data_IF_852386242384
#
_entry.id   IF_852386242384
#
_cell.length_a   1.000
_cell.length_b   1.000
_cell.length_c   1.000
_cell.angle_alpha   90.00
_cell.angle_beta   90.00
_cell.angle_gamma   90.00
#
_symmetry.space_group_name_H-M   'P 1'
#
loop_
_entity.id
_entity.type
_entity.pdbx_description
1 polymer ?
#
# COMPACT_ATOMS: atom_id res chain seq x y z
N UNK A 1 7.49 -12.20 1.15
CA UNK A 1 5.93 -12.47 2.06
C UNK A 1 6.81 -12.75 3.62
N UNK A 2 5.69 -12.29 4.48
CA UNK A 2 5.86 -12.61 6.31
C UNK A 2 5.17 -13.22 6.60
N UNK A 3 3.69 -13.70 6.45
CA UNK A 3 3.29 -14.32 7.00
C UNK A 3 2.26 -15.89 6.26
N UNK A 4 2.35 -16.64 5.89
CA UNK A 4 1.24 -17.64 5.33
C UNK A 4 1.18 -18.75 6.51
N UNK A 5 0.18 -19.86 6.12
CA UNK A 5 -0.12 -21.30 6.48
C UNK A 5 -1.22 -21.78 6.03
N UNK A 6 -1.18 -22.92 6.60
CA UNK A 6 -2.77 -23.93 6.14
C UNK A 6 -3.33 -24.35 7.32
N UNK A 7 -4.43 -25.12 7.09
CA UNK A 7 -5.18 -25.65 8.07
C UNK A 7 -4.93 -27.62 7.58
N UNK A 8 -4.00 -27.74 6.46
CA UNK A 8 -3.29 -28.75 6.22
C UNK A 8 -1.95 -29.46 5.83
N UNK A 9 -1.42 -30.16 6.44
CA UNK A 9 -0.30 -30.52 5.96
C UNK A 9 0.14 -30.77 4.54
N UNK A 10 -0.48 -31.32 3.82
CA UNK A 10 -0.67 -31.30 2.22
C UNK A 10 -0.24 -29.82 1.45
N UNK A 11 -1.39 -28.77 2.10
CA UNK A 11 -1.20 -27.72 1.37
C UNK A 11 -0.02 -26.61 1.86
N UNK A 12 -0.02 -26.84 3.28
CA UNK A 12 1.28 -26.14 3.71
C UNK A 12 2.68 -26.42 3.46
N UNK A 13 2.44 -27.78 2.76
CA UNK A 13 3.83 -28.22 2.02
C UNK A 13 3.95 -27.50 0.95
N UNK A 14 2.95 -27.61 -0.09
CA UNK A 14 2.82 -27.00 -1.79
C UNK A 14 3.19 -25.56 -1.28
N UNK A 15 2.93 -24.98 -0.28
CA UNK A 15 3.05 -23.09 -0.07
C UNK A 15 4.74 -23.19 -0.14
N UNK A 16 5.13 -23.80 1.21
CA UNK A 16 6.70 -23.56 1.56
C UNK A 16 7.46 -23.60 0.63
N UNK A 17 6.84 -25.06 -0.49
CA UNK A 17 8.04 -24.90 -1.73
C UNK A 17 7.71 -23.97 -3.23
N UNK A 18 7.13 -22.62 -2.13
CA UNK A 18 6.84 -21.32 -3.49
C UNK A 18 7.85 -20.79 -3.19
N UNK A 19 8.53 -20.63 -1.47
CA UNK A 19 8.93 -19.52 -0.54
C UNK A 19 10.66 -20.26 -0.85
N UNK A 20 11.79 -19.22 -1.03
CA UNK A 20 13.23 -19.24 -1.43
C UNK A 20 13.67 -18.65 0.04
N UNK A 21 13.09 -18.30 1.14
CA UNK A 21 13.37 -18.06 2.09
C UNK A 21 13.49 -18.62 3.16
N UNK A 22 14.33 -18.26 4.40
CA UNK A 22 14.22 -19.40 5.69
C UNK A 22 12.85 -18.52 6.06
N UNK A 23 12.58 -20.07 6.76
CA UNK A 23 10.92 -20.42 7.09
C UNK A 23 10.89 -20.56 8.66
N UNK A 24 10.53 -20.23 9.54
CA UNK A 24 9.69 -20.58 10.85
C UNK A 24 8.66 -21.17 10.68
N UNK A 25 8.01 -21.91 11.10
CA UNK A 25 6.99 -22.41 11.11
C UNK A 25 6.31 -23.40 12.46
N UNK A 26 5.35 -22.57 13.11
CA UNK A 26 4.82 -23.00 14.27
C UNK A 26 3.34 -24.46 13.95
N UNK A 27 3.33 -25.67 14.38
CA UNK A 27 2.28 -26.30 14.24
C UNK A 27 1.50 -26.38 15.32
N UNK A 28 0.45 -26.36 15.68
CA UNK A 28 -0.83 -26.84 16.61
C UNK A 28 -1.95 -27.50 15.91
N UNK A 29 -2.53 -28.34 16.60
CA UNK A 29 -3.98 -29.45 15.84
C UNK A 29 -4.03 -29.00 14.29
N UNK A 30 -2.88 -29.58 14.04
CA UNK A 30 -2.95 -29.66 12.16
C UNK A 30 -3.02 -28.41 11.42
N UNK A 31 -2.94 -26.85 12.12
CA UNK A 31 -3.28 -25.58 11.97
C UNK A 31 -1.61 -25.59 12.17
N UNK A 32 -0.76 -24.67 10.39
CA UNK A 32 0.47 -23.93 10.57
C UNK A 32 -0.09 -23.33 9.90
N UNK A 33 0.93 -22.59 10.70
CA UNK A 33 1.35 -20.79 10.82
C UNK A 33 2.77 -20.61 10.31
N UNK A 34 3.96 -19.81 10.03
CA UNK A 34 4.66 -19.78 9.41
C UNK A 34 4.91 -18.47 8.98
N UNK A 35 6.11 -17.89 9.06
CA UNK A 35 6.69 -16.31 9.35
C UNK A 35 8.29 -16.66 8.49
N UNK A 36 8.42 -15.59 7.59
CA UNK A 36 9.65 -15.53 7.17
C UNK A 36 10.59 -15.25 8.49
N UNK A 37 11.84 -16.40 8.50
CA UNK A 37 12.45 -16.19 9.59
C UNK A 37 13.59 -14.86 9.81
N UNK A 38 13.79 -14.35 11.02
CA UNK A 38 14.48 -13.08 10.94
C UNK A 38 14.22 -12.12 10.33
N UNK A 39 12.82 -12.02 10.01
CA UNK A 39 12.24 -10.95 9.45
C UNK A 39 11.51 -9.57 10.00
N UNK A 40 12.22 -8.34 10.50
CA UNK A 40 12.31 -7.42 11.69
C UNK A 40 11.05 -6.86 11.92
N UNK A 41 10.02 -7.22 10.78
CA UNK A 41 8.31 -7.02 10.83
C UNK A 41 7.44 -7.87 11.30
N UNK A 42 8.30 -9.24 11.78
CA UNK A 42 7.28 -10.28 12.10
C UNK A 42 7.87 -11.17 13.37
N UNK A 43 6.91 -11.47 13.42
CA UNK A 43 6.53 -12.43 14.83
C UNK A 43 5.62 -13.08 15.00
N UNK A 44 6.12 -14.28 15.61
CA UNK A 44 4.94 -15.18 16.00
C UNK A 44 5.37 -15.93 18.00
N UNK A 45 4.06 -15.91 18.22
CA UNK A 45 4.22 -15.89 20.01
C UNK A 45 3.10 -17.56 20.15
N UNK A 46 3.86 -17.63 20.89
CA UNK A 46 3.19 -19.16 21.54
C UNK A 46 2.90 -18.46 23.01
N UNK A 47 1.45 -18.69 23.49
CA UNK A 47 0.65 -19.12 24.47
C UNK A 47 0.43 -20.69 24.85
N UNK A 48 0.22 -20.73 26.10
CA UNK A 48 -0.40 -21.82 26.64
C UNK A 48 -1.59 -22.19 25.46
N UNK A 49 -2.82 -21.73 25.25
CA UNK A 49 -3.81 -22.44 24.05
C UNK A 49 -3.80 -21.66 22.83
N UNK A 50 -2.86 -20.86 22.12
CA UNK A 50 -2.84 -19.66 21.51
C UNK A 50 -1.47 -20.03 20.72
N UNK A 51 -1.75 -19.64 19.18
CA UNK A 51 -0.30 -19.40 18.36
C UNK A 51 -0.53 -18.14 17.64
N UNK A 52 0.02 -17.04 18.30
CA UNK A 52 -0.39 -15.64 17.39
C UNK A 52 1.03 -15.52 16.10
N UNK A 53 0.66 -15.20 14.75
CA UNK A 53 1.27 -14.16 13.47
C UNK A 53 1.35 -12.98 13.39
N UNK A 54 2.08 -12.52 13.54
CA UNK A 54 1.96 -11.13 13.03
C UNK A 54 2.92 -10.49 11.90
N UNK A 55 2.43 -10.04 11.01
CA UNK A 55 3.42 -9.61 9.84
C UNK A 55 3.24 -7.83 10.10
N UNK A 56 4.12 -7.02 10.14
CA UNK A 56 3.92 -5.37 10.29
C UNK A 56 4.71 -5.10 11.51
N UNK A 57 3.77 -4.19 12.26
CA UNK A 57 4.66 -2.83 13.49
C UNK A 57 3.38 -2.44 13.72
N UNK A 58 3.40 -2.90 15.24
CA UNK A 58 2.39 -2.19 16.64
C UNK A 58 3.37 -1.20 16.71
N UNK A 59 2.21 0.33 17.22
CA UNK A 59 2.94 1.32 17.38
C UNK A 59 2.63 1.95 18.98
N UNK A 60 3.48 1.27 19.73
CA UNK A 60 3.10 2.12 21.42
C UNK A 60 4.48 3.23 21.53
N UNK A 61 3.53 3.85 22.50
CA UNK A 61 3.81 5.31 22.65
C UNK A 61 5.41 5.68 21.63
N UNK A 62 5.37 5.78 20.52
CA UNK A 62 5.79 5.90 19.93
C UNK A 62 7.17 4.88 19.14
N UNK A 63 7.11 3.85 20.47
CA UNK A 63 8.42 2.51 19.78
C UNK A 63 7.62 1.64 19.47
N UNK A 64 7.92 1.19 18.24
CA UNK A 64 7.71 -0.17 17.81
C UNK A 64 8.12 -1.30 18.75
N UNK A 65 7.54 -2.37 19.69
CA UNK A 65 7.63 -3.13 20.64
C UNK A 65 6.72 -3.87 20.03
N UNK A 66 6.60 -5.07 18.85
CA UNK A 66 5.84 -5.90 18.81
C UNK A 66 5.67 -7.54 19.35
N UNK A 67 6.69 -7.32 20.13
CA UNK A 67 6.66 -9.03 20.81
C UNK A 67 5.75 -8.54 22.40
N UNK A 68 6.38 -7.53 22.48
CA UNK A 68 5.43 -7.65 24.08
C UNK A 68 4.01 -6.95 23.66
N UNK A 69 3.56 -6.50 23.06
CA UNK A 69 2.28 -5.69 22.53
C UNK A 69 1.78 -7.27 22.23
N UNK A 70 2.34 -8.33 21.57
CA UNK A 70 1.69 -9.45 20.97
C UNK A 70 1.17 -10.09 22.17
N UNK A 71 2.34 -10.15 23.20
CA UNK A 71 2.33 -10.65 24.40
C UNK A 71 1.02 -10.60 25.18
N UNK A 72 0.88 -9.45 24.99
CA UNK A 72 -0.08 -8.54 26.01
C UNK A 72 -1.86 -8.55 25.77
N UNK A 73 -1.29 -8.61 24.38
CA UNK A 73 -2.69 -9.12 23.58
C UNK A 73 -3.63 -10.01 23.97
N UNK A 74 -5.11 -9.91 24.16
CA UNK A 74 -5.79 -11.03 24.64
C UNK A 74 -6.36 -11.74 23.71
N UNK A 75 -7.05 -10.78 22.90
CA UNK A 75 -7.87 -10.78 21.79
C UNK A 75 -7.57 -10.45 20.24
N UNK A 76 -7.72 -11.09 19.14
CA UNK A 76 -8.01 -11.17 18.27
C UNK A 76 -8.87 -9.16 17.64
N UNK A 77 -10.11 -9.26 18.43
CA UNK A 77 -10.89 -7.96 18.69
C UNK A 77 -9.49 -6.96 18.90
N UNK A 78 -8.87 -7.20 19.87
CA UNK A 78 -8.44 -5.99 20.66
C UNK A 78 -7.29 -5.66 19.91
N UNK A 79 -6.35 -6.84 19.20
CA UNK A 79 -5.50 -6.54 18.33
C UNK A 79 -5.82 -5.39 16.78
N UNK A 80 -6.70 -5.92 16.49
CA UNK A 80 -7.33 -5.68 15.50
C UNK A 80 -7.87 -4.02 15.58
N UNK A 81 -7.26 -3.14 16.74
CA UNK A 81 -8.08 -1.86 16.75
C UNK A 81 -6.85 -1.16 17.66
N UNK A 82 -5.84 -1.97 17.40
CA UNK A 82 -4.34 -0.85 17.93
C UNK A 82 -3.54 -0.21 16.52
N UNK A 83 -2.71 0.56 16.78
CA UNK A 83 -2.20 1.55 15.93
C UNK A 83 -0.90 0.73 15.45
N UNK A 84 -1.11 0.57 14.11
CA UNK A 84 -0.06 0.08 13.44
C UNK A 84 -0.42 0.02 12.15
N UNK A 85 0.35 -1.26 11.39
CA UNK A 85 0.35 -1.32 10.07
C UNK A 85 0.37 -3.02 10.03
N UNK A 86 -0.10 -3.92 9.92
CA UNK A 86 0.08 -4.66 10.40
C UNK A 86 -1.63 -6.14 9.85
N UNK A 87 -1.03 -7.26 9.26
CA UNK A 87 -1.65 -8.67 9.20
C UNK A 87 -1.54 -9.34 10.08
N UNK A 88 -2.15 -10.34 10.57
CA UNK A 88 -2.37 -11.29 11.86
C UNK A 88 -2.93 -12.52 11.37
N UNK A 89 -2.63 -13.56 11.89
CA UNK A 89 -2.79 -14.56 12.02
C UNK A 89 -3.27 -15.57 13.47
N UNK A 90 -4.34 -15.29 13.93
CA UNK A 90 -4.73 -15.77 15.56
C UNK A 90 -5.44 -17.65 15.25
N UNK A 91 -4.45 -18.30 15.91
CA UNK A 91 -4.66 -19.72 15.89
C UNK A 91 -5.07 -20.33 17.72
N UNK A 92 -6.47 -20.31 18.26
CA UNK A 92 -6.69 -21.17 19.07
C UNK A 92 -6.84 -22.86 18.91
N UNK A 93 -7.55 -23.67 19.73
CA UNK A 93 -7.25 -25.28 19.61
C UNK A 93 -7.89 -25.32 18.41
N UNK A 94 -8.94 -25.19 18.08
CA UNK A 94 -10.35 -25.55 16.50
C UNK A 94 -10.04 -24.02 15.34
N UNK A 95 -9.61 -23.44 15.85
CA UNK A 95 -10.23 -22.09 14.78
C UNK A 95 -8.98 -21.19 14.62
N UNK A 96 -8.85 -20.83 13.37
CA UNK A 96 -7.56 -19.85 12.84
C UNK A 96 -8.12 -18.38 12.72
N UNK A 97 -8.05 -17.04 13.52
CA UNK A 97 -8.93 -15.61 13.03
C UNK A 97 -7.97 -14.83 12.22
N UNK A 98 -8.16 -14.46 11.31
CA UNK A 98 -7.59 -13.92 10.14
C UNK A 98 -7.57 -12.33 10.43
N UNK A 99 -7.07 -11.74 10.08
CA UNK A 99 -7.46 -10.04 10.15
C UNK A 99 -6.13 -8.99 10.10
N UNK A 100 -6.21 -7.98 9.76
CA UNK A 100 -5.57 -6.62 9.78
C UNK A 100 -5.89 -5.10 9.78
N UNK A 101 -5.00 -4.64 10.09
CA UNK A 101 -5.24 -2.72 10.17
C UNK A 101 -6.41 -2.50 9.81
N UNK A 102 -7.28 -1.37 9.86
CA UNK A 102 -8.23 -1.11 10.13
C UNK A 102 -8.37 -0.10 8.29
N UNK A 103 -7.48 0.34 8.32
CA UNK A 103 -6.92 0.55 6.51
C UNK A 103 -6.24 -0.18 5.41
N UNK A 104 -5.97 -1.47 5.82
CA UNK A 104 -5.89 -2.57 5.31
C UNK A 104 -4.09 -2.27 4.80
N UNK A 105 -2.68 -1.80 5.45
CA UNK A 105 -1.55 -1.79 4.69
C UNK A 105 -0.62 -2.55 4.48
N UNK A 106 -1.45 -3.77 5.18
CA UNK A 106 -0.68 -4.70 4.57
C UNK A 106 -1.73 -6.12 3.92
N UNK A 107 -1.87 -6.29 3.14
CA UNK A 107 -2.60 -7.81 2.38
C UNK A 107 -2.46 -9.30 2.64
N UNK A 108 -3.54 -8.87 3.20
CA UNK A 108 -3.67 -10.63 3.63
C UNK A 108 -5.23 -11.12 3.11
N UNK A 109 -5.13 -12.79 2.77
CA UNK A 109 -5.33 -13.25 1.50
C UNK A 109 -5.27 -14.93 2.16
N UNK A 110 -6.51 -15.24 1.61
CA UNK A 110 -6.88 -16.50 1.70
C UNK A 110 -7.74 -17.57 1.04
N UNK A 111 -7.45 -18.71 0.35
CA UNK A 111 -7.82 -19.40 -0.45
C UNK A 111 -8.46 -21.06 0.29
N UNK A 112 -9.69 -21.03 0.21
CA UNK A 112 -10.46 -22.77 0.18
C UNK A 112 -10.43 -23.67 -0.76
N UNK A 113 -9.71 -24.67 -0.62
CA UNK A 113 -9.89 -25.94 -1.08
C UNK A 113 -10.23 -27.27 -0.74
N UNK A 114 -10.10 -28.56 -1.71
CA UNK A 114 -10.64 -29.44 -0.83
C UNK A 114 -9.86 -29.67 0.18
N UNK A 115 -8.78 -29.81 -0.01
CA UNK A 115 -7.71 -29.99 1.64
C UNK A 115 -7.32 -29.62 2.04
N UNK A 116 -8.26 -28.25 2.37
CA UNK A 116 -8.17 -27.23 3.47
C UNK A 116 -8.17 -25.81 3.07
N UNK A 117 -8.10 -25.02 4.25
CA UNK A 117 -7.34 -23.60 3.85
C UNK A 117 -6.25 -23.17 3.65
N UNK A 118 -5.44 -22.38 3.06
CA UNK A 118 -4.41 -21.53 2.91
C UNK A 118 -4.55 -20.06 3.13
N UNK A 119 -3.48 -19.57 3.55
CA UNK A 119 -3.56 -18.10 3.51
C UNK A 119 -1.88 -17.55 3.22
N UNK A 120 -1.88 -15.63 2.83
CA UNK A 120 -0.80 -15.81 3.02
C UNK A 120 -0.99 -13.99 2.95
N UNK A 121 0.07 -13.37 3.03
CA UNK A 121 -0.11 -11.67 2.70
C UNK A 121 0.84 -12.04 1.29
N UNK A 122 0.72 -12.62 0.62
CA UNK A 122 1.07 -13.41 -1.02
C UNK A 122 0.64 -13.50 -1.80
N UNK A 123 -0.34 -12.60 -2.47
CA UNK A 123 -1.27 -13.32 -3.22
C UNK A 123 -1.15 -14.24 -4.89
N UNK A 124 0.05 -13.85 -5.00
CA UNK A 124 0.71 -14.85 -6.24
C UNK A 124 0.89 -16.19 -5.61
N UNK A 125 2.17 -16.55 -4.26
CA UNK A 125 2.29 -17.48 -3.85
C UNK A 125 0.68 -18.56 -3.50
N UNK A 126 -0.51 -18.17 -3.29
CA UNK A 126 -1.68 -18.67 -3.19
C UNK A 126 -2.29 -18.99 -4.32
N UNK A 127 -2.15 -18.37 -5.07
CA UNK A 127 -2.68 -18.23 -7.23
C UNK A 127 -1.83 -19.64 -7.56
N UNK A 128 -0.40 -19.80 -6.88
CA UNK A 128 0.37 -20.99 -7.57
C UNK A 128 0.18 -22.12 -6.95
N UNK A 129 -0.38 -21.88 -5.75
CA UNK A 129 -0.32 -23.24 -4.82
C UNK A 129 -1.71 -23.83 -5.05
N UNK A 130 -2.63 -22.88 -5.10
CA UNK A 130 -3.95 -23.40 -5.16
C UNK A 130 -4.66 -23.61 -6.18
N UNK A 131 -4.25 -22.99 -7.30
CA UNK A 131 -4.91 -22.50 -8.96
C UNK A 131 -6.21 -21.97 -8.45
N UNK A 132 -6.60 -21.10 -7.55
CA UNK A 132 -7.75 -20.60 -7.38
C UNK A 132 -8.06 -19.19 -6.84
N UNK A 133 -8.57 -18.39 -7.17
CA UNK A 133 -8.13 -16.75 -6.61
C UNK A 133 -8.56 -16.77 -5.39
N UNK A 134 -7.87 -16.12 -4.77
CA UNK A 134 -7.82 -15.36 -3.26
C UNK A 134 -9.09 -14.97 -3.03
N UNK A 135 -9.61 -14.81 -1.67
CA UNK A 135 -10.33 -13.92 -1.06
C UNK A 135 -9.47 -13.04 -0.55
N UNK A 136 -9.75 -11.68 0.08
CA UNK A 136 -8.94 -10.71 0.42
C UNK A 136 -9.79 -10.81 1.70
N UNK A 137 -8.93 -10.59 3.20
CA UNK A 137 -9.83 -10.17 4.36
C UNK A 137 -9.92 -8.69 3.82
N UNK A 138 -11.04 -8.51 4.59
CA UNK A 138 -11.45 -6.52 4.31
C UNK A 138 -10.84 -5.89 5.97
N UNK A 139 -9.74 -4.78 5.18
CA UNK A 139 -9.74 -3.61 6.11
C UNK A 139 -10.47 -3.88 7.37
N UNK A 140 -10.26 -3.96 8.65
CA UNK A 140 -10.73 -3.75 9.78
C UNK A 140 -11.61 -4.66 10.34
N UNK A 141 -12.29 -5.97 9.60
CA UNK A 141 -12.68 -7.08 9.93
C UNK A 141 -11.81 -8.07 10.15
N UNK A 142 -12.00 -9.47 10.82
CA UNK A 142 -11.96 -10.29 11.15
C UNK A 142 -12.52 -11.73 10.58
N UNK A 143 -11.37 -12.72 9.84
CA UNK A 143 -12.61 -13.62 9.52
C UNK A 143 -11.82 -14.69 10.25
N UNK A 144 -12.87 -15.36 10.62
CA UNK A 144 -12.53 -16.96 11.47
C UNK A 144 -12.83 -18.08 11.02
N UNK A 145 -11.79 -18.89 10.81
CA UNK A 145 -11.95 -20.35 10.08
C UNK A 145 -12.14 -21.32 11.52
N UNK A 146 -13.73 -21.97 11.41
CA UNK A 146 -13.76 -23.14 12.45
C UNK A 146 -14.33 -24.55 11.23
N UNK A 147 -13.48 -25.56 11.30
CA UNK A 147 -14.30 -26.82 10.90
C UNK A 147 -14.22 -26.05 9.04
N UNK A 148 -13.66 -25.59 8.45
CA UNK A 148 -14.11 -24.95 7.15
C UNK A 148 -14.96 -24.27 6.87
N UNK A 149 -16.03 -23.85 7.71
CA UNK A 149 -16.69 -22.77 7.52
C UNK A 149 -16.14 -21.63 7.97
N UNK A 150 -16.31 -20.43 7.45
CA UNK A 150 -15.55 -19.08 7.53
C UNK A 150 -16.69 -18.10 8.12
N UNK A 151 -16.49 -17.32 9.19
CA UNK A 151 -17.82 -16.29 9.49
C UNK A 151 -16.41 -14.92 9.14
N UNK A 152 -17.26 -13.78 8.77
CA UNK A 152 -16.68 -12.71 8.46
C UNK A 152 -17.66 -11.43 9.59
N UNK A 153 -16.49 -10.86 10.42
CA UNK A 153 -16.83 -10.09 11.16
C UNK A 153 -16.46 -8.58 11.25
N UNK A 154 -17.21 -7.62 10.85
CA UNK A 154 -16.00 -6.06 11.03
C UNK A 154 -16.38 -5.88 12.69
N UNK A 155 -15.29 -5.56 12.87
CA UNK A 155 -14.21 -4.74 14.27
C UNK A 155 -14.45 -3.42 14.50
N UNK A 156 -13.83 -2.59 12.89
CA UNK A 156 -13.65 -0.81 13.21
C UNK A 156 -13.48 -1.21 11.76
N UNK A 157 -14.47 0.44 11.71
CA UNK A 157 -14.44 0.67 10.02
C UNK A 157 -13.43 2.49 10.21
N UNK A 158 -12.68 2.33 9.03
CA UNK A 158 -11.75 3.92 8.98
C UNK A 158 -13.15 4.96 9.35
N UNK A 159 -14.13 5.03 8.53
CA UNK A 159 -14.86 6.09 8.76
C UNK A 159 -15.02 6.49 10.46
N UNK A 160 -15.47 5.63 11.19
CA UNK A 160 -15.85 4.92 12.41
C UNK A 160 -14.47 5.93 13.28
N UNK A 161 -13.57 5.66 13.09
CA UNK A 161 -12.62 6.66 13.71
C UNK A 161 -12.74 8.04 13.93
N UNK A 162 -13.42 8.49 13.50
CA UNK A 162 -13.23 10.48 13.14
C UNK A 162 -13.79 11.04 15.16
N UNK A 163 -12.90 11.88 15.48
CA UNK A 163 -13.10 12.28 16.95
C UNK A 163 -14.16 13.60 16.88
N UNK A 164 -14.59 14.07 17.91
CA UNK A 164 -15.26 15.33 18.37
C UNK A 164 -14.03 16.53 18.27
N UNK A 165 -14.50 16.98 17.34
CA UNK A 165 -13.52 18.59 17.02
C UNK A 165 -14.14 19.77 17.42
N UNK A 166 -13.43 20.72 18.16
CA UNK A 166 -14.37 21.82 17.79
C UNK A 166 -14.34 22.63 16.21
N UNK A 167 -15.51 22.74 15.82
CA UNK A 167 -15.74 23.21 14.43
C UNK A 167 -15.43 24.52 14.20
N UNK A 168 -15.15 25.94 15.10
CA UNK A 168 -15.03 26.54 15.31
C UNK A 168 -13.63 27.03 14.81
N UNK A 169 -13.17 26.77 15.19
CA UNK A 169 -11.20 26.66 15.12
C UNK A 169 -11.05 27.03 13.14
N UNK A 170 -10.11 28.09 13.61
CA UNK A 170 -9.64 28.61 12.18
C UNK A 170 -9.25 27.57 11.58
N UNK A 171 -9.17 27.59 10.12
CA UNK A 171 -8.39 27.01 9.39
C UNK A 171 -6.57 26.36 9.66
N UNK A 172 -6.12 27.40 10.19
CA UNK A 172 -4.57 27.63 10.55
C UNK A 172 -4.62 26.39 11.03
N UNK A 173 -5.13 26.96 11.96
CA UNK A 173 -5.29 26.06 13.57
C UNK A 173 -5.61 24.15 13.45
N UNK A 174 -6.09 23.63 12.58
CA UNK A 174 -6.77 22.46 11.79
C UNK A 174 -5.15 22.16 10.95
N UNK A 175 -5.11 23.04 10.06
CA UNK A 175 -3.80 22.71 9.06
C UNK A 175 -2.29 22.93 10.61
N UNK A 176 -1.95 23.11 11.18
CA UNK A 176 -1.03 23.04 12.30
C UNK A 176 -0.96 21.81 13.28
N UNK A 177 -2.39 21.41 12.97
CA UNK A 177 -2.87 20.35 13.96
C UNK A 177 -2.28 18.91 12.73
N UNK A 178 -2.78 19.13 11.79
CA UNK A 178 -1.98 18.03 10.67
C UNK A 178 -1.14 17.91 10.54
N UNK A 179 -0.52 18.77 10.16
CA UNK A 179 1.46 18.67 9.93
C UNK A 179 1.76 18.27 11.46
N UNK A 180 1.29 18.67 12.43
CA UNK A 180 1.79 18.04 13.70
C UNK A 180 1.95 16.51 14.30
N UNK A 181 0.53 15.99 13.53
CA UNK A 181 0.00 14.68 13.41
C UNK A 181 0.93 13.88 12.32
N UNK A 182 1.29 14.60 11.02
CA UNK A 182 1.74 14.18 9.98
C UNK A 182 3.47 13.98 10.35
N UNK A 183 3.88 14.65 11.29
CA UNK A 183 5.05 14.54 12.23
C UNK A 183 5.12 13.43 12.63
N UNK A 184 4.32 13.11 13.57
CA UNK A 184 4.35 12.26 14.34
C UNK A 184 4.28 10.86 13.80
N UNK A 185 3.58 10.83 12.40
CA UNK A 185 3.29 9.91 12.13
C UNK A 185 4.61 9.66 11.39
N UNK A 186 5.28 10.65 10.87
CA UNK A 186 6.64 10.09 9.93
C UNK A 186 7.82 9.52 10.85
N UNK A 187 7.90 10.27 12.23
CA UNK A 187 8.66 9.57 13.13
C UNK A 187 8.53 8.07 13.29
N UNK A 188 7.12 7.45 13.62
CA UNK A 188 7.42 6.29 14.00
C UNK A 188 7.36 5.61 13.01
N UNK A 189 7.65 5.87 11.71
CA UNK A 189 8.04 5.06 10.08
C UNK A 189 9.58 5.11 10.20
N UNK A 190 10.18 6.57 10.42
CA UNK A 190 11.50 6.64 10.33
C UNK A 190 12.26 5.45 11.20
N UNK A 191 13.51 4.70 10.41
CA UNK A 191 14.26 3.85 11.11
C UNK A 191 15.89 4.03 9.66
N UNK A 192 16.47 4.90 10.33
CA UNK A 192 17.63 5.33 9.64
C UNK A 192 17.15 6.29 8.79
N UNK A 193 18.80 6.15 7.31
CA UNK A 193 18.66 6.97 6.22
C UNK A 193 17.11 6.17 5.96
N UNK A 194 16.48 7.59 5.36
CA UNK A 194 14.90 7.51 4.99
C UNK A 194 15.20 7.95 2.85
N UNK A 195 14.28 6.75 1.97
CA UNK A 195 13.99 7.04 0.93
C UNK A 195 13.13 7.16 0.92
N UNK A 196 12.22 8.22 0.09
CA UNK A 196 10.65 9.00 -0.06
C UNK A 196 11.20 9.00 -1.77
N UNK A 197 9.64 8.16 -1.93
CA UNK A 197 9.11 9.06 -3.23
C UNK A 197 8.45 10.31 -3.59
N UNK A 198 9.08 10.63 -4.38
CA UNK A 198 9.38 11.95 -5.03
C UNK A 198 8.83 12.49 -6.04
N UNK A 199 7.36 13.29 -6.17
CA UNK A 199 6.69 13.57 -7.12
C UNK A 199 6.97 15.28 -7.38
N UNK A 200 7.40 15.89 -6.04
CA UNK A 200 7.83 17.70 -6.31
C UNK A 200 5.93 17.74 -5.56
N UNK A 201 5.26 17.18 -5.84
CA UNK A 201 3.89 18.01 -5.46
C UNK A 201 4.27 18.13 -3.49
N UNK A 202 2.68 18.65 -3.67
CA UNK A 202 2.63 19.01 -1.78
C UNK A 202 2.86 18.00 -0.87
N UNK A 203 2.40 16.48 -0.89
CA UNK A 203 2.10 15.70 -0.12
C UNK A 203 3.61 14.74 0.16
N UNK A 204 4.60 14.25 -0.93
CA UNK A 204 6.06 13.84 -1.01
C UNK A 204 6.92 15.27 -0.80
N UNK A 205 6.76 16.48 -0.76
CA UNK A 205 7.61 17.82 -0.08
C UNK A 205 7.46 17.66 1.24
N UNK A 206 6.23 17.65 1.40
CA UNK A 206 5.66 17.73 2.85
C UNK A 206 6.48 16.29 3.92
N UNK A 207 6.21 15.55 3.50
CA UNK A 207 6.77 14.26 3.94
C UNK A 207 8.53 14.50 4.14
N UNK A 208 9.06 14.67 2.43
CA UNK A 208 10.05 15.19 2.78
C UNK A 208 11.04 16.02 3.67
N UNK A 209 10.46 17.43 4.03
CA UNK A 209 10.61 18.42 4.57
C UNK A 209 10.62 18.04 6.19
N UNK A 210 9.36 17.35 6.26
CA UNK A 210 9.27 16.66 7.91
C UNK A 210 10.36 15.79 8.11
N UNK A 211 10.55 14.57 7.16
CA UNK A 211 11.77 13.85 7.53
C UNK A 211 12.70 13.95 7.59
N UNK A 212 13.27 14.46 6.70
CA UNK A 212 15.19 15.88 6.80
C UNK A 212 14.90 16.37 8.32
N UNK A 213 13.75 16.70 8.85
CA UNK A 213 14.39 17.17 10.67
C UNK A 213 14.55 15.90 11.43
N UNK A 214 14.54 14.77 11.16
CA UNK A 214 14.76 13.91 11.78
C UNK A 214 15.72 13.18 11.24
N UNK A 215 15.91 12.66 10.00
CA UNK A 215 17.12 11.89 9.57
C UNK A 215 17.51 12.51 7.95
N UNK A 216 18.59 11.87 7.58
CA UNK A 216 19.05 11.84 6.45
C UNK A 216 18.27 11.27 5.59
N UNK A 217 17.85 12.28 4.30
CA UNK A 217 16.42 11.95 3.48
C UNK A 217 16.76 12.06 2.16
N UNK A 218 16.73 11.00 1.23
CA UNK A 218 17.29 11.09 -0.18
C UNK A 218 16.18 10.84 -0.65
N UNK A 219 15.76 12.14 -1.76
CA UNK A 219 14.59 11.82 -2.65
C UNK A 219 14.52 10.94 -3.93
N UNK A 220 13.98 10.34 -4.11
CA UNK A 220 13.83 9.27 -5.40
C UNK A 220 12.74 9.67 -6.44
N UNK A 221 13.29 9.97 -7.82
CA UNK A 221 11.72 10.21 -8.79
C UNK A 221 11.87 9.09 -10.12
N UNK A 222 10.87 8.17 -10.48
CA UNK A 222 11.11 7.71 -11.71
C UNK A 222 9.99 8.07 -12.52
N UNK A 223 10.67 8.32 -13.83
CA UNK A 223 9.67 9.21 -15.13
C UNK A 223 10.43 8.82 -16.46
N UNK A 224 9.68 8.84 -17.70
CA UNK A 224 10.20 8.93 -18.86
C UNK A 224 11.35 9.80 -19.00
N UNK A 225 12.33 10.01 -19.41
CA UNK A 225 13.45 10.99 -20.24
C UNK A 225 12.90 12.11 -20.46
N UNK A 226 13.54 13.21 -19.57
CA UNK A 226 12.37 14.72 -19.74
C UNK A 226 11.06 14.79 -19.80
N UNK A 227 10.74 13.52 -18.53
CA UNK A 227 9.55 14.17 -18.52
C UNK A 227 8.80 15.44 -17.44
N UNK A 228 7.75 15.79 -17.75
CA UNK A 228 7.77 16.89 -16.41
C UNK A 228 7.70 16.59 -15.30
N UNK A 229 7.53 15.42 -14.88
CA UNK A 229 7.87 15.13 -13.07
C UNK A 229 9.62 15.36 -12.93
N UNK A 230 10.11 14.52 -13.75
CA UNK A 230 11.54 14.91 -13.65
C UNK A 230 11.84 16.10 -13.54
N UNK A 231 11.57 16.99 -14.63
CA UNK A 231 12.07 18.44 -14.55
C UNK A 231 11.41 18.93 -13.64
N UNK A 232 10.27 19.10 -12.86
CA UNK A 232 9.78 19.60 -11.45
C UNK A 232 10.18 18.87 -10.29
N UNK A 233 10.44 17.97 -9.87
CA UNK A 233 11.18 17.13 -9.04
C UNK A 233 12.42 17.71 -8.62
N UNK A 234 13.05 17.64 -9.88
CA UNK A 234 14.34 18.26 -9.60
C UNK A 234 14.71 19.50 -9.22
N UNK A 235 13.86 20.69 -9.79
CA UNK A 235 13.25 21.82 -9.20
C UNK A 235 12.81 22.03 -7.50
N UNK A 236 12.07 21.34 -7.50
CA UNK A 236 11.07 20.75 -5.88
C UNK A 236 12.28 20.33 -5.46
N UNK A 237 13.37 19.51 -5.44
CA UNK A 237 14.21 19.12 -4.54
C UNK A 237 15.12 20.10 -4.48
N UNK A 238 15.40 20.98 -5.08
CA UNK A 238 16.62 21.99 -5.01
C UNK A 238 15.79 23.15 -4.10
N UNK A 239 14.63 23.57 -4.36
CA UNK A 239 13.88 24.33 -3.43
C UNK A 239 13.85 24.09 -2.04
N UNK A 240 13.70 22.73 -1.87
CA UNK A 240 13.83 21.60 -0.38
C UNK A 240 14.90 21.85 0.13
N UNK A 241 15.87 21.84 -0.71
CA UNK A 241 17.64 21.76 -0.18
C UNK A 241 17.82 20.43 0.50
N UNK A 242 17.40 19.27 -0.58
CA UNK A 242 17.72 17.59 -0.18
C UNK A 242 18.33 16.62 -1.55
N UNK A 243 18.90 16.10 -0.74
CA UNK A 243 19.41 15.13 -2.02
C UNK A 243 18.19 14.53 -2.62
N UNK A 244 18.93 14.50 -3.83
CA UNK A 244 17.73 13.70 -5.11
C UNK A 244 17.89 13.21 -6.50
N UNK A 245 17.34 11.74 -6.53
CA UNK A 245 17.85 10.44 -7.29
C UNK A 245 17.00 10.32 -7.88
N UNK A 246 16.73 11.46 -9.77
CA UNK A 246 16.21 10.95 -10.38
C UNK A 246 16.49 9.85 -11.36
N UNK A 247 15.47 9.11 -11.70
CA UNK A 247 15.78 7.69 -12.62
C UNK A 247 15.03 8.13 -13.49
N UNK A 248 15.66 8.20 -14.52
CA UNK A 248 14.91 8.78 -15.82
C UNK A 248 15.32 7.45 -16.67
N UNK A 249 13.98 6.97 -17.28
CA UNK A 249 13.89 5.35 -18.01
C UNK A 249 13.58 6.09 -19.83
N UNK A 250 13.77 5.24 -20.84
CA UNK A 250 13.56 4.81 -22.20
C UNK A 250 12.55 4.00 -22.11
N UNK A 251 11.87 4.07 -23.35
CA UNK A 251 11.12 3.04 -23.89
C UNK A 251 11.57 1.50 -23.90
N UNK A 252 13.15 1.12 -23.96
CA UNK A 252 13.25 -0.25 -23.45
C UNK A 252 12.67 -0.81 -22.43
N UNK A 253 12.91 0.25 -21.18
CA UNK A 253 13.41 -0.24 -19.95
C UNK A 253 11.72 -0.16 -19.62
N UNK A 254 10.74 1.02 -20.74
CA UNK A 254 9.19 0.01 -20.07
C UNK A 254 9.25 -1.29 -20.60
N UNK A 255 8.92 -1.57 -21.47
CA UNK A 255 8.97 -2.72 -22.08
C UNK A 255 9.36 -3.75 -21.83
N UNK A 256 10.34 -4.36 -20.83
CA UNK A 256 11.77 -4.94 -20.09
C UNK A 256 10.45 -5.59 -18.81
N UNK A 257 9.56 -3.69 -18.44
CA UNK A 257 9.67 -3.79 -17.28
C UNK A 257 7.77 -4.29 -16.97
N UNK A 258 7.68 -4.18 -18.03
CA UNK A 258 5.85 -4.30 -18.05
C UNK A 258 5.83 -6.02 -17.86
N UNK A 259 6.13 -6.72 -18.23
CA UNK A 259 6.03 -8.31 -17.63
C UNK A 259 5.92 -8.88 -15.99
N UNK A 260 7.48 -7.95 -16.03
CA UNK A 260 7.77 -8.36 -14.39
C UNK A 260 6.80 -7.65 -13.49
N UNK A 261 6.27 -6.55 -13.86
CA UNK A 261 5.08 -5.64 -13.54
C UNK A 261 3.80 -6.60 -13.17
N UNK A 262 3.61 -7.19 -14.14
CA UNK A 262 2.46 -7.72 -14.45
C UNK A 262 2.24 -9.28 -13.65
N UNK A 263 3.94 -9.57 -13.35
CA UNK A 263 3.76 -11.02 -13.32
C UNK A 263 3.75 -10.74 -11.60
N UNK A 264 4.54 -9.58 -10.90
CA UNK A 264 4.46 -9.18 -9.73
C UNK A 264 3.26 -8.96 -8.91
N UNK A 265 2.48 -8.08 -9.69
CA UNK A 265 0.84 -7.44 -9.08
C UNK A 265 -0.18 -8.99 -9.40
N UNK A 266 0.18 -9.35 -10.66
CA UNK A 266 -0.81 -10.63 -11.06
C UNK A 266 -1.90 -9.83 -11.25
N UNK A 267 -1.43 -8.61 -11.56
CA UNK A 267 -3.00 -7.53 -12.27
C UNK A 267 -2.51 -6.82 -13.66
N UNK A 268 -3.25 -7.43 -14.63
CA UNK A 268 -2.86 -6.33 -16.36
C UNK A 268 -3.52 -5.91 -16.50
N UNK A 269 -4.34 -4.32 -15.72
CA UNK A 269 -5.19 -3.72 -15.72
C UNK A 269 -4.11 -2.52 -16.33
N UNK A 270 -4.46 -1.39 -17.16
CA UNK A 270 -3.40 -0.42 -17.12
C UNK A 270 -3.57 0.67 -16.22
N UNK A 271 -4.50 0.78 -15.24
CA UNK A 271 -4.06 1.34 -14.16
C UNK A 271 -3.45 1.00 -13.07
N UNK A 272 -3.30 -0.49 -12.88
CA UNK A 272 -2.12 -1.23 -11.98
C UNK A 272 -0.61 -1.14 -12.57
N UNK A 273 -0.90 -1.29 -14.15
CA UNK A 273 0.70 -1.09 -14.82
C UNK A 273 1.56 -0.29 -14.69
N UNK A 274 0.48 0.84 -15.20
CA UNK A 274 0.96 2.03 -15.61
C UNK A 274 1.56 2.59 -14.10
N UNK A 275 0.75 2.60 -12.75
CA UNK A 275 1.23 2.82 -11.72
C UNK A 275 2.14 2.04 -11.15
N UNK A 276 2.09 0.82 -11.47
CA UNK A 276 2.94 -0.18 -10.64
C UNK A 276 4.47 -0.22 -11.16
N UNK A 277 4.59 0.06 -12.33
CA UNK A 277 5.54 0.22 -13.02
C UNK A 277 6.92 0.49 -12.99
N UNK A 278 6.64 2.33 -12.84
CA UNK A 278 7.50 3.16 -12.07
C UNK A 278 8.24 2.85 -10.88
N UNK A 279 6.91 2.26 -9.80
CA UNK A 279 7.60 1.50 -8.28
C UNK A 279 8.48 0.51 -8.47
N UNK A 280 8.07 -0.43 -9.44
CA UNK A 280 8.48 -1.04 -9.83
C UNK A 280 10.38 -1.22 -9.97
N UNK A 281 10.70 -0.05 -10.68
CA UNK A 281 12.03 0.26 -11.40
C UNK A 281 12.35 0.92 -9.77
N UNK A 282 11.31 2.08 -8.86
CA UNK A 282 12.08 2.51 -7.81
C UNK A 282 12.33 1.44 -6.66
N UNK A 283 11.92 0.55 -6.96
CA UNK A 283 12.16 -0.74 -5.86
C UNK A 283 13.63 -0.98 -6.44
N UNK A 284 13.82 -1.46 -7.37
CA UNK A 284 14.97 -2.16 -7.78
C UNK A 284 16.05 -1.58 -7.27
N UNK A 285 16.43 -0.12 -7.63
CA UNK A 285 16.82 0.96 -7.57
C UNK A 285 17.21 0.83 -5.87
N UNK A 286 16.50 0.92 -5.31
CA UNK A 286 16.30 1.38 -3.47
C UNK A 286 17.13 0.14 -3.04
N UNK A 287 16.77 -1.03 -3.66
CA UNK A 287 17.32 -2.25 -3.03
C UNK A 287 18.94 -2.23 -3.49
N UNK A 288 19.50 -1.79 -4.54
CA UNK A 288 20.86 -1.63 -5.23
C UNK A 288 21.18 -0.63 -3.86
N UNK A 289 20.26 0.70 -3.56
CA UNK A 289 21.16 1.88 -2.81
C UNK A 289 21.24 1.10 -1.03
N UNK A 290 20.65 0.03 -0.91
CA UNK A 290 20.67 -0.27 0.34
C UNK A 290 19.03 0.05 1.19
N UNK A 291 18.46 0.31 0.82
CA UNK A 291 17.08 0.90 1.46
C UNK A 291 16.43 -0.43 1.97
N UNK A 292 16.02 -0.88 2.89
CA UNK A 292 14.62 -1.43 3.26
C UNK A 292 13.55 -0.74 3.51
N UNK A 293 13.34 0.47 3.80
CA UNK A 293 11.88 1.18 3.95
C UNK A 293 11.99 2.72 2.55
N UNK A 294 10.37 2.80 2.31
CA UNK A 294 10.20 4.01 1.73
C UNK A 294 8.77 4.49 1.75
N UNK A 295 8.77 6.10 2.70
CA UNK A 295 8.14 6.50 2.33
C UNK A 295 7.47 7.12 1.40
N UNK A 296 5.92 6.93 1.52
CA UNK A 296 5.00 7.22 0.47
C UNK A 296 3.80 8.26 0.49
N UNK A 297 3.16 9.03 -0.43
CA UNK A 297 2.17 9.87 -0.18
C UNK A 297 0.89 9.64 -0.19
N UNK A 298 0.67 8.19 -0.43
CA UNK A 298 -0.69 7.39 -0.25
C UNK A 298 -1.36 7.75 0.44
N UNK A 299 -2.54 8.00 0.22
CA UNK A 299 -3.48 8.17 1.44
C UNK A 299 -3.95 9.88 1.22
N UNK A 300 -2.94 10.42 0.72
CA UNK A 300 -3.46 12.39 0.76
C UNK A 300 -4.58 13.06 -0.34
N UNK A 301 -4.93 12.12 -1.24
CA UNK A 301 -5.60 12.38 -2.08
C UNK A 301 -7.41 12.20 -1.66
N UNK A 302 -7.58 11.00 -1.24
CA UNK A 302 -8.83 10.61 -0.61
C UNK A 302 -8.98 11.29 0.96
N UNK A 303 -8.09 11.73 1.53
CA UNK A 303 -8.08 12.65 2.53
C UNK A 303 -8.55 13.70 2.62
N UNK A 304 -8.59 14.61 1.81
CA UNK A 304 -8.08 16.09 1.02
C UNK A 304 -8.49 15.98 -0.27
N UNK A 305 -9.44 15.33 -1.05
CA UNK A 305 -10.01 15.90 -2.01
C UNK A 305 -8.87 16.14 -3.39
N UNK A 306 -8.12 15.14 -3.21
CA UNK A 306 -7.30 15.66 -4.54
C UNK A 306 -7.53 15.06 -5.73
N UNK A 307 -8.97 14.70 -5.92
CA UNK A 307 -9.11 13.77 -7.35
C UNK A 307 -10.02 14.58 -7.75
N UNK A 308 -10.16 14.87 -9.41
CA UNK A 308 -10.95 15.43 -9.89
C UNK A 308 -12.44 15.41 -10.01
N UNK A 309 -12.96 14.07 -9.64
CA UNK A 309 -14.14 13.32 -9.13
C UNK A 309 -15.05 13.97 -8.12
N UNK A 310 -14.25 14.72 -7.15
CA UNK A 310 -14.69 15.13 -5.65
C UNK A 310 -15.50 16.50 -6.05
N UNK A 311 -14.94 17.33 -7.32
CA UNK A 311 -15.23 18.46 -7.59
C UNK A 311 -16.67 18.01 -8.52
N UNK A 312 -17.04 17.30 -8.96
CA UNK A 312 -17.65 17.05 -10.16
C UNK A 312 -18.92 16.29 -9.39
N UNK A 313 -18.74 15.93 -7.95
CA UNK A 313 -19.89 15.47 -7.60
C UNK A 313 -20.86 16.02 -6.64
N UNK A 314 -22.16 15.97 -6.52
CA UNK A 314 -23.09 16.18 -5.61
C UNK A 314 -22.82 15.83 -3.70
N UNK A 315 -22.05 14.63 -3.71
CA UNK A 315 -21.67 14.09 -2.11
C UNK A 315 -20.28 13.65 -2.22
N UNK A 316 -19.57 14.74 -2.20
CA UNK A 316 -18.29 14.66 -2.19
C UNK A 316 -17.08 14.13 -1.18
N UNK A 317 -17.88 14.00 0.71
CA UNK A 317 -18.02 13.05 1.35
C UNK A 317 -17.96 11.82 1.17
N UNK A 318 -19.07 11.36 0.97
CA UNK A 318 -19.31 9.98 0.51
C UNK A 318 -18.27 9.21 -0.42
N UNK A 319 -17.96 9.94 -1.72
CA UNK A 319 -16.71 9.28 -2.32
C UNK A 319 -15.40 9.44 -1.52
N UNK A 320 -14.88 10.21 -1.32
CA UNK A 320 -13.74 9.95 -0.13
C UNK A 320 -13.78 8.88 0.66
N UNK A 321 -14.84 8.93 1.39
CA UNK A 321 -15.04 7.70 2.30
C UNK A 321 -15.02 6.35 1.61
N UNK A 322 -15.40 6.52 0.47
CA UNK A 322 -15.48 4.83 -0.31
C UNK A 322 -14.40 4.57 -0.90
N UNK A 323 -13.48 5.55 -1.16
CA UNK A 323 -11.83 5.53 -1.84
C UNK A 323 -10.85 5.43 -0.51
N UNK A 324 -11.07 5.53 0.57
CA UNK A 324 -10.26 5.41 1.86
C UNK A 324 -10.57 4.11 2.17
N UNK A 325 -12.37 3.99 2.47
CA UNK A 325 -12.32 1.79 1.83
C UNK A 325 -12.07 1.33 0.70
N UNK A 326 -11.60 2.13 -0.23
CA UNK A 326 -10.73 0.88 -1.12
C UNK A 326 -9.64 1.11 -1.26
N UNK A 327 -8.94 2.14 -0.73
CA UNK A 327 -7.70 2.07 -1.14
C UNK A 327 -6.89 1.04 -0.51
N UNK A 328 -7.20 0.40 0.24
CA UNK A 328 -6.15 -0.72 0.82
C UNK A 328 -5.90 -2.14 -0.61
N UNK A 329 -7.26 -1.76 -1.33
CA UNK A 329 -7.25 -2.79 -3.04
C UNK A 329 -6.70 -1.60 -4.08
N UNK A 330 -7.29 -0.48 -3.84
CA UNK A 330 -7.18 0.26 -5.25
C UNK A 330 -5.25 0.17 -5.42
N UNK A 331 -4.66 0.83 -4.39
CA UNK A 331 -3.31 1.57 -4.33
C UNK A 331 -2.62 0.40 -3.67
N UNK A 332 -2.50 0.40 -2.17
CA UNK A 332 -1.90 -0.43 -1.52
C UNK A 332 -1.24 -1.98 -1.31
N UNK A 333 -2.78 -2.49 -1.98
CA UNK A 333 -1.59 -4.06 -2.49
C UNK A 333 -0.54 -3.96 -3.48
N UNK A 334 -1.27 -3.66 -4.65
CA UNK A 334 -0.13 -3.11 -5.64
C UNK A 334 1.35 -2.55 -4.95
N UNK A 335 1.24 -1.62 -4.50
CA UNK A 335 2.29 -1.31 -4.05
C UNK A 335 3.28 -1.63 -2.92
N UNK A 336 2.83 -2.46 -2.30
CA UNK A 336 3.03 -3.70 -1.01
C UNK A 336 3.38 -5.03 -1.53
N UNK A 337 3.20 -5.89 -2.79
CA UNK A 337 3.19 -6.45 -3.52
C UNK A 337 4.83 -6.48 -4.14
N UNK A 338 4.59 -5.00 -5.12
CA UNK A 338 6.28 -4.40 -5.90
C UNK A 338 7.15 -4.07 -5.05
N UNK A 339 7.34 -3.44 -3.81
CA UNK A 339 8.20 -3.33 -3.01
C UNK A 339 8.60 -4.27 -2.36
N UNK A 340 7.73 -5.22 -1.50
CA UNK A 340 8.29 -6.64 -0.64
C UNK A 340 8.70 -7.57 -1.84
N UNK A 341 8.22 -7.46 -2.83
CA UNK A 341 9.06 -8.60 -4.07
C UNK A 341 10.57 -8.10 -3.86
N UNK A 342 11.28 -7.21 -3.81
CA UNK A 342 12.02 -6.40 -3.91
C UNK A 342 13.01 -6.22 -2.43
N UNK A 343 12.32 -6.96 -1.28
CA UNK A 343 12.52 -6.55 0.09
C UNK A 343 12.48 -5.34 0.69
N UNK A 344 11.48 -4.21 0.24
CA UNK A 344 11.09 -2.67 0.67
C UNK A 344 10.18 -2.57 0.71
N UNK A 345 9.94 -2.13 2.15
CA UNK A 345 8.37 -1.97 2.88
C UNK A 345 7.99 -1.06 2.89
N UNK A 346 7.44 -0.13 2.01
CA UNK A 346 6.37 0.79 2.05
C UNK A 346 5.60 1.55 3.40
N UNK A 347 5.97 2.40 3.58
CA UNK A 347 5.02 2.99 4.64
C UNK A 347 4.65 4.40 4.64
N UNK A 348 3.26 4.28 5.13
CA UNK A 348 2.63 5.73 4.39
C UNK A 348 2.26 6.59 5.45
N UNK A 349 2.53 7.68 6.07
CA UNK A 349 2.49 8.50 7.04
C UNK A 349 1.04 8.98 7.04
N UNK A 350 0.18 9.19 6.26
CA UNK A 350 -0.91 10.20 5.52
C UNK A 350 -1.94 9.00 5.99
N UNK A 351 -1.80 7.94 6.39
CA UNK A 351 -2.54 6.79 6.61
C UNK A 351 -2.32 5.89 8.06
N UNK A 352 -1.46 7.01 8.60
CA UNK A 352 -1.20 6.81 10.40
C UNK A 352 -3.06 6.89 11.23
N UNK A 353 -3.15 6.27 11.88
CA UNK A 353 -4.56 5.67 12.13
C UNK A 353 -4.52 7.31 13.42
N UNK A 354 -4.11 7.95 13.57
CA UNK A 354 -3.85 9.43 14.53
C UNK A 354 -4.24 10.29 13.84
N UNK A 355 -3.26 10.62 12.34
CA UNK A 355 -3.58 11.32 11.38
C UNK A 355 -4.70 11.26 10.33
N UNK A 356 -5.30 10.13 10.36
CA UNK A 356 -6.49 9.83 9.31
C UNK A 356 -7.58 10.55 10.64
N UNK A 357 -7.82 10.10 11.54
CA UNK A 357 -8.88 10.18 13.01
C UNK A 357 -8.55 11.70 12.72
N UNK A 358 -7.83 12.94 12.66
CA UNK A 358 -7.98 13.58 12.59
C UNK A 358 -8.07 14.55 11.62
N UNK A 359 -7.76 14.24 10.52
CA UNK A 359 -8.31 14.43 9.16
C UNK A 359 -9.54 14.35 8.56
N UNK A 360 -10.14 13.28 8.92
CA UNK A 360 -11.93 12.86 9.02
C UNK A 360 -12.40 13.86 10.13
N UNK A 361 -11.97 13.78 11.19
CA UNK A 361 -12.78 14.83 12.08
C UNK A 361 -12.82 16.95 11.38
N UNK A 362 -11.98 16.69 10.49
CA UNK A 362 -11.86 18.27 9.78
C UNK A 362 -13.54 18.55 9.00
N UNK A 363 -14.02 19.61 9.22
CA UNK A 363 -15.17 19.84 8.16
C UNK A 363 -14.96 20.09 7.11
N UNK A 364 -15.79 19.17 6.10
CA UNK A 364 -15.51 18.51 4.65
C UNK A 364 -15.38 20.38 4.06
N UNK A 365 -15.79 21.39 4.23
CA UNK A 365 -15.48 22.80 3.55
C UNK A 365 -14.42 23.01 3.49
N UNK A 366 -13.22 22.21 4.72
CA UNK A 366 -11.93 22.72 4.35
C UNK A 366 -11.17 21.85 3.62
N UNK A 367 -10.99 20.33 3.49
CA UNK A 367 -10.90 19.19 3.31
C UNK A 367 -11.13 19.04 1.62
N UNK A 368 -12.00 19.38 1.21
CA UNK A 368 -12.56 19.46 -0.51
C UNK A 368 -12.30 20.99 -0.88
N UNK A 369 -11.88 21.15 -2.14
CA UNK A 369 -11.99 22.32 -3.25
C UNK A 369 -12.84 22.06 -3.56
N UNK A 370 -13.37 23.89 -3.84
CA UNK A 370 -14.21 24.44 -4.58
C UNK A 370 -14.19 24.39 -5.94
N UNK A 371 -15.02 24.49 -6.66
CA UNK A 371 -14.92 24.15 -8.11
C UNK A 371 -13.64 25.04 -8.99
N UNK A 372 -13.38 26.34 -8.51
CA UNK A 372 -12.16 26.95 -8.64
C UNK A 372 -11.34 27.30 -7.75
N UNK A 373 -10.97 26.19 -6.60
CA UNK A 373 -10.14 26.06 -5.62
C UNK A 373 -8.72 25.06 -6.11
N UNK A 374 -7.75 25.69 -5.92
CA UNK A 374 -6.58 24.26 -5.58
C UNK A 374 -6.78 22.86 -4.44
N UNK A 375 -7.05 21.79 -5.22
CA UNK A 375 -6.92 20.89 -3.95
C UNK A 375 -6.38 20.95 -2.57
N UNK A 376 -6.75 19.91 -2.02
CA UNK A 376 -6.04 19.48 -0.80
C UNK A 376 -5.86 21.50 0.14
N UNK A 377 -6.88 22.11 0.11
CA UNK A 377 -6.83 23.33 0.98
C UNK A 377 -6.03 23.39 2.19
N UNK A 378 -6.65 22.62 3.13
CA UNK A 378 -6.54 22.53 4.43
C UNK A 378 -4.86 22.22 4.23
N UNK A 379 -4.20 20.73 3.66
CA UNK A 379 -2.82 21.03 3.85
C UNK A 379 -1.75 21.65 3.39
N UNK A 380 -2.24 22.49 2.04
CA UNK A 380 -1.51 23.86 1.97
C UNK A 380 -1.62 24.88 3.17
N UNK A 381 -2.83 25.52 3.53
CA UNK A 381 -2.72 26.06 4.71
C UNK A 381 -1.69 25.81 5.61
N UNK A 382 -1.50 24.55 6.67
CA UNK A 382 -0.48 23.80 7.03
C UNK A 382 0.99 24.30 6.89
N UNK A 383 1.35 23.71 5.58
CA UNK A 383 2.64 23.66 5.05
C UNK A 383 2.75 24.92 4.42
N UNK A 384 2.52 26.03 4.62
CA UNK A 384 2.72 27.27 4.04
C UNK A 384 3.69 28.34 4.55
N UNK A 385 4.28 27.57 5.82
CA UNK A 385 5.18 27.98 6.57
C UNK A 385 6.13 26.85 6.70
N UNK A 386 6.27 25.97 5.73
CA UNK A 386 7.02 25.13 6.18
C UNK A 386 7.25 24.44 4.25
N UNK A 387 6.97 25.03 3.80
CA UNK A 387 7.25 24.70 2.08
C UNK A 387 7.39 25.76 1.44
N UNK A 388 8.08 26.10 0.39
CA UNK A 388 8.22 27.05 -0.90
C UNK A 388 6.99 27.37 -1.23
N UNK A 389 7.07 28.81 -1.56
CA UNK A 389 5.52 28.69 -2.45
C UNK A 389 5.05 28.44 -3.33
N UNK A 390 5.78 28.06 -4.36
CA UNK A 390 5.69 27.50 -6.13
C UNK A 390 5.60 25.77 -5.62
N UNK A 391 5.74 25.37 -4.67
CA UNK A 391 5.10 23.85 -4.17
C UNK A 391 3.89 23.90 -3.62
N UNK A 392 3.90 25.11 -2.60
CA UNK A 392 1.91 24.95 -2.07
C UNK A 392 1.31 25.74 -3.13
N UNK A 393 1.29 26.06 -3.90
CA UNK A 393 0.87 26.73 -5.12
C UNK A 393 0.17 25.51 -6.40
N UNK A 394 1.12 25.03 -6.80
CA UNK A 394 1.26 24.27 -7.82
C UNK A 394 -0.32 23.14 -7.84
N UNK A 395 -0.98 22.73 -8.69
CA UNK A 395 -2.00 22.54 -9.13
C UNK A 395 -1.67 20.73 -8.98
N UNK A 396 -2.53 19.81 -8.83
CA UNK A 396 -2.18 17.91 -8.80
C UNK A 396 -1.29 17.72 -10.27
N UNK A 397 -1.02 17.06 -10.12
CA UNK A 397 -0.08 15.85 -11.64
C UNK A 397 -0.52 14.45 -10.73
N UNK A 398 -0.95 13.53 -11.70
CA UNK A 398 -1.04 12.37 -11.16
C UNK A 398 0.21 11.43 -11.72
N UNK A 399 0.89 10.47 -10.76
CA UNK A 399 2.44 9.91 -11.37
C UNK A 399 2.19 9.20 -12.77
N UNK A 400 1.22 8.65 -13.08
CA UNK A 400 1.28 7.91 -14.89
C UNK A 400 1.51 9.27 -15.57
N UNK A 401 0.53 9.73 -15.23
CA UNK A 401 0.37 11.03 -16.73
C UNK A 401 1.60 11.82 -16.53
N UNK A 402 2.32 13.00 -15.32
CA UNK A 402 3.32 13.19 -15.10
C UNK A 402 4.29 12.79 -15.76
N UNK A 403 4.82 11.49 -15.39
CA UNK A 403 5.66 10.76 -16.09
C UNK A 403 5.74 10.34 -17.37
N UNK A 404 5.33 10.56 -18.20
CA UNK A 404 4.77 9.77 -19.73
C UNK A 404 4.69 8.21 -19.44
N UNK A 405 4.51 7.51 -18.63
CA UNK A 405 4.97 6.14 -18.27
C UNK A 405 3.40 5.39 -19.11
N UNK A 406 2.08 5.99 -18.63
CA UNK A 406 1.44 5.73 -19.19
C UNK A 406 1.25 5.97 -21.11
N UNK A 407 1.46 7.17 -21.48
CA UNK A 407 1.68 7.28 -23.25
C UNK A 407 2.64 6.34 -23.30
N UNK A 408 3.81 5.87 -23.21
CA UNK A 408 4.58 5.09 -23.64
C UNK A 408 3.98 3.68 -23.44
N UNK A 409 3.08 3.36 -22.63
CA UNK A 409 2.89 1.82 -22.47
C UNK A 409 1.69 1.92 -23.81
N UNK A 410 0.34 3.21 -23.91
CA UNK A 410 -0.05 3.02 -25.36
C UNK A 410 1.25 2.88 -26.41
N UNK A 411 2.01 3.45 -26.59
CA UNK A 411 3.03 3.39 -27.69
C UNK A 411 3.30 2.24 -28.02
N UNK A 412 3.55 1.40 -26.71
CA UNK A 412 3.97 0.08 -26.96
C UNK A 412 2.79 -0.92 -27.52
N UNK A 413 1.88 -0.90 -26.68
CA UNK A 413 0.55 -1.33 -26.72
C UNK A 413 0.32 -1.27 -29.08
N UNK A 414 0.25 -0.22 -28.87
CA UNK A 414 0.26 0.19 -30.77
C UNK A 414 1.34 -0.36 -31.40
N UNK A 415 2.70 -0.24 -31.55
CA UNK A 415 3.66 -0.79 -32.07
C UNK A 415 3.38 -2.55 -31.80
N UNK A 416 2.82 -2.97 -30.99
CA UNK A 416 2.43 -4.44 -31.22
C UNK A 416 0.58 -4.83 -31.93
N UNK A 417 0.53 -4.32 -32.61
CA UNK A 417 -1.01 -4.59 -33.38
C UNK A 417 -2.09 -3.95 -32.65
N UNK A 418 -2.13 -3.44 -31.14
CA UNK A 418 -3.54 -3.19 -30.51
C UNK A 418 -3.64 -1.55 -30.82
N UNK A 419 -5.02 -1.22 -31.87
CA UNK A 419 -5.06 0.25 -32.46
C UNK A 419 -5.70 1.08 -31.08
N UNK A 420 -5.80 2.20 -31.42
CA UNK A 420 -6.46 3.14 -30.82
C UNK A 420 -8.07 2.96 -30.92
N UNK A 421 -8.63 2.46 -32.33
CA UNK A 421 -9.87 2.25 -32.90
C UNK A 421 -10.92 1.27 -32.12
N UNK A 422 -9.21 0.33 -31.22
CA UNK A 422 -10.38 -0.94 -30.64
C UNK A 422 -10.62 -0.60 -28.90
N UNK A 423 -11.68 -0.54 -28.85
CA UNK A 423 -12.06 -0.33 -27.09
C UNK A 423 -11.00 -1.40 -26.04
N UNK A 424 -10.31 -0.20 -25.24
CA UNK A 424 -9.54 -0.82 -24.37
C UNK A 424 -8.19 -1.64 -25.25
N UNK A 425 -8.07 -1.04 -25.92
CA UNK A 425 -6.76 -1.49 -26.60
C UNK A 425 -5.56 -1.53 -25.66
N UNK A 426 -5.27 -0.75 -24.79
CA UNK A 426 -3.75 -0.91 -23.88
C UNK A 426 -4.17 -2.43 -23.07
N UNK A 427 -5.51 -1.98 -22.51
CA UNK A 427 -5.73 -3.37 -21.44
C UNK A 427 -5.59 -4.56 -22.22
N UNK A 428 -6.24 -4.58 -23.38
CA UNK A 428 -5.83 -6.45 -24.27
C UNK A 428 -4.63 -6.27 -24.51
N UNK A 429 -3.85 -5.34 -24.77
CA UNK A 429 -2.23 -5.45 -25.10
C UNK A 429 -1.85 -6.40 -23.54
N UNK A 430 -1.83 -5.48 -22.62
CA UNK A 430 -1.16 -5.98 -21.33
C UNK A 430 -1.81 -7.41 -21.15
N UNK A 431 -3.12 -7.47 -20.95
CA UNK A 431 -3.87 -9.17 -20.82
C UNK A 431 -3.25 -10.35 -21.87
N UNK A 432 -3.13 -9.87 -23.10
CA UNK A 432 -1.91 -10.92 -24.25
C UNK A 432 -0.73 -11.04 -23.37
N UNK A 433 0.02 -10.29 -22.93
CA UNK A 433 1.47 -10.70 -22.13
C UNK A 433 0.95 -11.20 -20.69
N UNK A 434 0.02 -10.83 -20.08
CA UNK A 434 -0.58 -11.97 -19.06
C UNK A 434 -0.83 -13.17 -19.21
N UNK A 435 -1.75 -13.09 -20.03
CA UNK A 435 -1.84 -14.76 -21.06
C UNK A 435 -0.81 -15.77 -21.25
N UNK A 436 0.78 -14.70 -21.77
CA UNK A 436 1.88 -15.76 -21.93
C UNK A 436 2.79 -15.95 -20.70
N UNK A 437 2.59 -14.82 -19.78
CA UNK A 437 3.21 -15.09 -18.53
C UNK A 437 2.50 -16.29 -17.70
N UNK A 438 1.53 -16.69 -17.63
CA UNK A 438 0.67 -17.37 -16.93
C UNK A 438 0.27 -18.84 -17.25
N UNK A 439 0.52 -18.62 -18.81
CA UNK A 439 0.22 -20.01 -19.64
C UNK A 439 1.58 -20.48 -19.20
N UNK A 440 2.48 -20.02 -19.52
CA UNK A 440 3.59 -20.52 -18.97
C UNK A 440 4.17 -21.32 -17.64
N UNK A 441 3.40 -20.80 -16.82
CA UNK A 441 3.31 -20.64 -15.38
C UNK A 441 2.23 -22.18 -15.26
N UNK A 442 1.50 -22.65 -16.01
CA UNK A 442 0.16 -23.10 -15.49
C UNK A 442 -0.60 -22.61 -14.85
N UNK A 443 -1.27 -20.88 -14.52
CA UNK A 443 -1.92 -20.24 -13.85
C UNK A 443 -2.45 -19.60 -14.81
N UNK A 444 -3.56 -20.40 -16.07
CA UNK A 444 -4.00 -20.73 -17.01
C UNK A 444 -5.95 -19.74 -15.69
N UNK A 445 -5.78 -19.38 -15.00
CA UNK A 445 -7.16 -19.21 -14.09
C UNK A 445 -7.11 -17.82 -13.41
N UNK A 446 -5.77 -17.63 -13.70
CA UNK A 446 -5.39 -15.89 -13.78
C UNK A 446 -5.71 -15.17 -14.20
N UNK A 447 -5.84 -15.50 -15.64
CA UNK A 447 -5.67 -15.15 -17.34
C UNK A 447 -7.50 -14.98 -17.21
N UNK A 448 -8.30 -15.67 -16.87
CA UNK A 448 -9.56 -15.87 -16.77
C UNK A 448 -10.27 -14.08 -16.78
N UNK A 449 -10.03 -13.70 -14.87
CA UNK A 449 -10.00 -12.43 -14.93
C UNK A 449 -9.43 -11.22 -15.30
N UNK A 450 -8.96 -11.45 -16.97
CA UNK A 450 -8.84 -10.33 -17.67
C UNK A 450 -9.44 -9.98 -19.02
N UNK A 451 -10.25 -11.20 -19.17
CA UNK A 451 -10.97 -11.15 -20.07
C UNK A 451 -12.20 -10.89 -20.26
N UNK A 452 -12.86 -9.58 -19.03
CA UNK A 452 -13.94 -9.18 -19.05
C UNK A 452 -13.82 -8.32 -18.60
#
# INVERSE_FOLDING_TARGET
MTIWGATSTKLKTKLDKKIDKPIETHKKNGIHISIQKNHPESEIIEKKNTTIAVSGVLYRNKKPNLKKTIQETESPKKLIKMDGEFAFAWQTKNQITLGRDHIGTIPLYYTKTTDGIAFSTNKKTLLQTTNKKPHRITPGHIHTIRDNKITDKVIIKTRETKKEIDKNKKPEEYGKQLIKKLDQAIQKRINGETAIAFSGGIDSSLIAKLASKHTETTLYTVGYTDSPDIKWSKKAAKNLNLPHKPIEIDLNQIEKTIPKTIETTCDATRLTTGVGLPFYILAEQLKKDGYTTILTGQGSDELFGGYTKYRNTENPETEMYKDIEHIAKKDLERDHQIFTAHGIIPKNPFLDQKFVETALSIPLKHRTPNSNQIEKQILRTGAKKILPQDITQRPKKSLQYGSRIDREIDRIARRNGYKRREKHHVDKYLASIAKEIFEEKNLKHVTRSFNN
#
